data_IF_251799383061
#
_entry.id   IF_251799383061
#
_cell.length_a   1.000
_cell.length_b   1.000
_cell.length_c   1.000
_cell.angle_alpha   90.00
_cell.angle_beta   90.00
_cell.angle_gamma   90.00
#
_symmetry.space_group_name_H-M   'P 1'
#
loop_
_entity.id
_entity.type
_entity.pdbx_description
1 polymer ?
#
# COMPACT_ATOMS: atom_id res chain seq x y z
N UNK A 1 -86.23 54.85 34.51
CA UNK A 1 -86.84 54.07 33.20
C UNK A 1 -85.11 54.28 32.61
N UNK A 2 -84.30 53.01 32.15
CA UNK A 2 -83.35 53.16 31.35
C UNK A 2 -81.88 54.32 31.16
N UNK A 3 -80.92 54.56 31.57
CA UNK A 3 -79.80 55.03 31.54
C UNK A 3 -79.18 55.00 29.75
N UNK A 4 -78.56 55.48 29.11
CA UNK A 4 -78.41 54.98 28.04
C UNK A 4 -76.72 55.46 28.13
N UNK A 5 -75.82 54.89 27.60
CA UNK A 5 -74.24 54.93 27.61
C UNK A 5 -74.06 55.40 25.52
N UNK A 6 -73.02 55.93 25.82
CA UNK A 6 -71.53 55.63 25.80
C UNK A 6 -70.54 56.20 25.65
N UNK A 7 -68.98 56.46 26.17
CA UNK A 7 -68.24 56.89 26.15
C UNK A 7 -67.61 56.63 24.98
N UNK A 8 -66.71 57.71 24.01
CA UNK A 8 -66.01 57.30 23.50
C UNK A 8 -64.47 57.75 23.67
N UNK A 9 -63.80 56.88 23.91
CA UNK A 9 -62.10 57.04 24.19
C UNK A 9 -61.51 55.81 23.43
N UNK A 10 -61.25 56.73 22.26
CA UNK A 10 -60.45 55.87 21.01
C UNK A 10 -59.46 56.57 20.94
N UNK A 11 -58.06 56.55 21.73
CA UNK A 11 -57.01 56.81 21.15
C UNK A 11 -55.17 55.58 21.48
N UNK A 12 -55.21 55.08 20.79
CA UNK A 12 -53.52 55.18 20.81
C UNK A 12 -52.94 53.90 21.72
N UNK A 13 -53.02 53.13 21.25
CA UNK A 13 -52.28 51.77 22.21
C UNK A 13 -51.31 51.37 21.03
N UNK A 14 -50.41 52.05 20.91
CA UNK A 14 -49.02 51.74 19.80
C UNK A 14 -48.06 50.79 20.88
N UNK A 15 -48.80 49.15 20.33
CA UNK A 15 -47.54 48.26 20.58
C UNK A 15 -46.10 48.29 20.02
N UNK A 16 -44.80 48.90 21.15
CA UNK A 16 -43.97 48.44 20.78
C UNK A 16 -43.39 47.20 20.70
N UNK A 17 -43.57 46.74 19.39
CA UNK A 17 -43.11 44.97 18.77
C UNK A 17 -41.76 45.26 19.00
N UNK A 18 -41.19 44.68 20.50
CA UNK A 18 -39.48 44.21 20.54
C UNK A 18 -39.09 43.43 19.41
N UNK A 19 -38.68 43.47 18.43
CA UNK A 19 -38.06 42.34 17.30
C UNK A 19 -36.80 41.38 17.89
N UNK A 20 -37.99 40.66 19.17
CA UNK A 20 -36.69 39.39 19.09
C UNK A 20 -35.70 38.77 18.05
N UNK A 21 -34.44 39.04 18.37
CA UNK A 21 -33.49 38.72 17.35
C UNK A 21 -33.11 37.59 17.56
N UNK A 22 -34.02 36.22 16.98
CA UNK A 22 -33.50 34.32 17.62
C UNK A 22 -32.11 34.76 16.68
N UNK A 23 -31.04 33.67 17.97
CA UNK A 23 -30.29 33.75 17.49
C UNK A 23 -30.02 32.54 16.68
N UNK A 24 -29.77 32.77 15.17
CA UNK A 24 -29.75 31.63 14.08
C UNK A 24 -28.22 31.24 14.24
N UNK A 25 -28.15 30.18 14.82
CA UNK A 25 -27.09 28.78 14.32
C UNK A 25 -27.43 28.99 12.95
N UNK A 26 -26.13 29.46 12.01
CA UNK A 26 -25.77 29.09 11.19
C UNK A 26 -24.25 27.60 11.26
N UNK A 27 -24.88 26.61 10.51
CA UNK A 27 -23.71 25.07 10.88
C UNK A 27 -22.66 25.40 10.51
N UNK A 28 -21.45 25.68 10.85
CA UNK A 28 -20.00 25.96 10.07
C UNK A 28 -19.54 24.69 9.96
N UNK A 29 -18.71 24.28 9.18
CA UNK A 29 -18.31 23.12 8.67
C UNK A 29 -16.67 23.29 8.96
N UNK A 30 -15.73 22.23 9.82
CA UNK A 30 -14.59 22.19 10.00
C UNK A 30 -13.74 20.84 9.16
N UNK A 31 -12.81 21.06 8.70
CA UNK A 31 -12.27 19.99 8.24
C UNK A 31 -10.75 20.02 8.66
N UNK A 32 -10.53 18.97 8.67
CA UNK A 32 -8.99 17.95 8.93
C UNK A 32 -8.84 17.36 7.69
N UNK A 33 -7.52 17.21 7.45
CA UNK A 33 -7.14 16.15 6.27
C UNK A 33 -5.24 15.93 6.47
N UNK A 34 -5.00 14.80 6.45
CA UNK A 34 -3.51 14.01 6.38
C UNK A 34 -3.17 13.79 4.81
N UNK A 35 -2.39 13.93 4.51
CA UNK A 35 -1.11 13.41 3.53
C UNK A 35 -0.94 12.47 3.57
N UNK A 36 -1.61 11.00 2.72
CA UNK A 36 -0.92 9.32 3.04
C UNK A 36 -0.40 9.38 1.55
N UNK A 37 0.56 7.89 1.43
CA UNK A 37 0.49 7.00 0.28
C UNK A 37 -0.28 5.87 0.35
N UNK A 38 -0.70 5.75 -0.91
CA UNK A 38 -1.74 4.96 -1.61
C UNK A 38 -0.95 4.08 -2.36
N UNK A 39 -1.67 2.75 -2.46
CA UNK A 39 -1.13 1.54 -3.13
C UNK A 39 -2.41 1.57 -4.81
N UNK A 40 -2.43 1.58 -5.57
CA UNK A 40 -3.40 2.18 -7.01
C UNK A 40 -2.45 0.39 -7.55
N UNK A 41 -3.90 -0.62 -7.86
CA UNK A 41 -3.01 -1.40 -8.68
C UNK A 41 -4.28 -1.37 -9.96
N UNK A 42 -4.40 -2.33 -10.94
CA UNK A 42 -4.30 -2.06 -12.51
C UNK A 42 -4.68 -3.29 -12.87
N UNK A 43 -6.11 -3.91 -12.75
CA UNK A 43 -6.07 -5.54 -12.82
C UNK A 43 -6.69 -5.51 -14.75
N UNK A 44 -6.22 -6.15 -15.29
CA UNK A 44 -6.44 -6.25 -17.08
C UNK A 44 -6.45 -7.63 -17.31
N UNK A 45 -7.43 -8.39 -18.38
CA UNK A 45 -7.18 -9.63 -18.51
C UNK A 45 -6.06 -9.64 -19.67
N UNK A 46 -5.83 -10.61 -19.87
CA UNK A 46 -4.88 -11.15 -20.74
C UNK A 46 -4.51 -10.23 -22.20
N UNK A 47 -6.11 -10.24 -22.50
CA UNK A 47 -6.31 -9.17 -23.83
C UNK A 47 -6.01 -7.84 -23.90
N UNK A 48 -5.36 -7.19 -22.56
CA UNK A 48 -5.17 -6.19 -22.53
C UNK A 48 -6.54 -4.82 -21.78
N UNK A 49 -7.75 -5.71 -21.88
CA UNK A 49 -9.00 -4.95 -21.63
C UNK A 49 -9.23 -5.22 -20.19
N UNK A 50 -9.55 -3.75 -19.39
CA UNK A 50 -9.68 -3.43 -17.78
C UNK A 50 -10.38 -4.25 -17.38
N UNK A 51 -10.15 -5.36 -16.07
CA UNK A 51 -11.19 -6.00 -15.63
C UNK A 51 -11.86 -5.08 -14.80
N UNK A 52 -12.70 -4.33 -15.50
CA UNK A 52 -14.00 -3.72 -14.72
C UNK A 52 -14.93 -4.42 -13.42
N UNK A 53 -15.17 -3.44 -12.72
CA UNK A 53 -15.94 -4.17 -11.23
C UNK A 53 -15.73 -6.05 -10.80
N UNK A 54 -14.00 -6.03 -11.23
CA UNK A 54 -13.50 -6.99 -10.10
C UNK A 54 -13.54 -6.93 -9.28
N UNK A 55 -14.16 -7.97 -8.57
CA UNK A 55 -13.91 -8.02 -6.54
C UNK A 55 -12.06 -8.13 -6.53
N UNK A 56 -12.03 -7.33 -5.22
CA UNK A 56 -10.58 -6.98 -4.63
C UNK A 56 -10.72 -7.63 -3.02
N UNK A 57 -9.40 -8.37 -2.98
CA UNK A 57 -9.47 -8.77 -1.33
C UNK A 57 -7.87 -7.94 -1.12
N UNK A 58 -7.64 -7.45 0.10
CA UNK A 58 -6.18 -7.14 0.37
C UNK A 58 -6.15 -7.95 2.20
N UNK A 59 -5.25 -8.33 1.96
CA UNK A 59 -4.28 -9.08 3.24
C UNK A 59 -3.63 -8.12 4.10
N UNK A 60 -3.14 -8.21 4.92
CA UNK A 60 -2.03 -7.20 5.72
C UNK A 60 -1.12 -8.40 6.07
N UNK A 61 -0.14 -8.20 6.16
CA UNK A 61 1.04 -8.94 6.11
C UNK A 61 1.11 -10.00 7.72
N UNK A 62 0.85 -9.00 8.67
CA UNK A 62 0.36 -9.38 9.97
C UNK A 62 -1.01 -10.79 10.30
N UNK A 63 -2.01 -10.39 9.01
CA UNK A 63 -2.84 -11.36 9.76
C UNK A 63 -3.27 -11.66 7.96
N UNK A 64 -2.27 -12.47 7.02
CA UNK A 64 -2.70 -13.00 6.10
C UNK A 64 -4.09 -13.86 5.43
N UNK A 65 -4.95 -14.45 6.30
CA UNK A 65 -5.69 -15.47 6.61
C UNK A 65 -7.24 -14.82 6.78
N UNK A 66 -7.28 -13.18 7.45
CA UNK A 66 -8.36 -12.63 7.40
C UNK A 66 -7.90 -11.19 6.27
N UNK A 67 -9.06 -10.86 5.17
CA UNK A 67 -9.30 -10.21 4.61
C UNK A 67 -9.33 -8.65 5.21
N UNK A 68 -8.20 -8.08 5.31
CA UNK A 68 -7.86 -6.45 5.83
C UNK A 68 -8.82 -4.93 4.91
N UNK A 69 -9.20 -5.36 3.80
CA UNK A 69 -9.77 -4.57 3.14
C UNK A 69 -10.70 -5.38 1.63
N UNK A 70 -11.80 -5.16 1.51
CA UNK A 70 -12.73 -5.63 0.35
C UNK A 70 -12.89 -4.53 -0.40
N UNK A 71 -13.33 -4.75 -1.68
CA UNK A 71 -13.58 -3.69 -2.92
C UNK A 71 -13.81 -4.30 -4.09
N UNK A 72 -14.34 -3.28 -5.04
CA UNK A 72 -14.30 -3.13 -6.23
C UNK A 72 -13.50 -2.20 -7.02
N UNK A 73 -12.69 -3.04 -8.55
CA UNK A 73 -12.26 -2.00 -9.52
C UNK A 73 -12.96 -1.19 -10.03
N UNK A 74 -12.55 0.09 -10.16
CA UNK A 74 -13.62 0.65 -11.48
C UNK A 74 -13.37 0.57 -12.94
N UNK A 75 -14.15 1.18 -13.62
CA UNK A 75 -14.54 0.74 -15.17
C UNK A 75 -12.97 0.90 -15.54
N UNK A 76 -12.20 1.36 -15.43
CA UNK A 76 -10.57 1.24 -15.83
C UNK A 76 -9.92 0.03 -14.93
N UNK A 77 -10.45 -0.67 -14.35
CA UNK A 77 -10.12 -1.28 -13.57
C UNK A 77 -9.31 -1.22 -12.59
N UNK A 78 -9.23 -0.39 -11.75
CA UNK A 78 -8.20 0.63 -11.04
C UNK A 78 -8.83 0.50 -9.74
N UNK A 79 -8.09 -0.18 -8.75
CA UNK A 79 -8.34 -0.28 -7.24
C UNK A 79 -7.45 0.82 -6.41
N UNK A 80 -7.79 1.56 -5.47
CA UNK A 80 -6.52 1.58 -4.22
C UNK A 80 -6.72 1.92 -3.27
N UNK A 81 -5.71 1.61 -2.24
CA UNK A 81 -6.32 1.56 -1.12
C UNK A 81 -4.60 1.99 -0.54
N UNK A 82 -5.27 2.53 0.83
CA UNK A 82 -3.96 3.02 1.71
C UNK A 82 -3.55 2.06 2.84
N UNK A 83 -2.53 1.32 2.92
CA UNK A 83 -1.84 0.64 3.94
C UNK A 83 -1.79 1.23 5.32
N UNK A 84 -2.18 0.37 6.05
CA UNK A 84 -2.22 0.80 7.15
C UNK A 84 -0.33 1.16 8.00
N UNK A 85 -0.43 2.52 8.06
CA UNK A 85 0.71 2.98 8.77
C UNK A 85 1.84 1.84 9.76
N UNK A 86 2.85 1.87 9.48
CA UNK A 86 4.03 1.19 10.04
C UNK A 86 3.90 -0.46 9.91
N UNK A 87 2.80 -0.76 9.28
CA UNK A 87 2.27 -2.26 8.69
C UNK A 87 3.15 -2.85 7.48
N UNK A 88 4.72 -3.37 7.45
CA UNK A 88 5.95 -3.27 6.77
C UNK A 88 5.46 -5.23 6.28
N UNK A 89 6.41 -5.04 4.70
CA UNK A 89 6.48 -6.35 4.63
C UNK A 89 4.93 -6.94 3.93
N UNK A 90 4.97 -8.22 2.83
CA UNK A 90 4.04 -8.39 1.57
C UNK A 90 2.96 -8.27 2.23
N UNK A 91 1.93 -7.00 1.16
CA UNK A 91 0.27 -7.19 1.47
C UNK A 91 0.04 -8.17 0.21
N UNK A 92 -0.96 -8.70 0.31
CA UNK A 92 -1.40 -9.74 -0.98
C UNK A 92 -2.87 -9.10 -1.01
N UNK A 93 -2.85 -8.79 -2.32
CA UNK A 93 -4.05 -8.52 -3.08
C UNK A 93 -4.24 -9.55 -3.92
N UNK A 94 -5.92 -9.85 -4.03
CA UNK A 94 -6.41 -10.70 -4.96
C UNK A 94 -7.52 -10.15 -5.37
N UNK A 95 -7.25 -10.18 -6.74
CA UNK A 95 -8.32 -9.86 -7.48
C UNK A 95 -9.05 -10.80 -8.56
N UNK A 96 -10.52 -10.79 -8.77
CA UNK A 96 -11.32 -12.21 -9.25
C UNK A 96 -12.59 -11.05 -10.06
N UNK A 97 -12.48 -11.93 -11.47
CA UNK A 97 -13.84 -11.70 -12.05
C UNK A 97 -14.50 -12.76 -12.69
N UNK A 98 -15.53 -12.93 -12.76
CA UNK A 98 -16.33 -13.97 -13.86
C UNK A 98 -15.57 -15.41 -14.18
N UNK A 99 -14.55 -15.68 -13.06
CA UNK A 99 -13.69 -17.06 -12.72
C UNK A 99 -12.04 -17.12 -13.27
N UNK A 100 -12.17 -15.77 -13.96
CA UNK A 100 -10.79 -15.04 -13.63
C UNK A 100 -10.21 -14.49 -12.63
N UNK A 101 -8.67 -14.53 -12.23
CA UNK A 101 -8.61 -13.90 -11.24
C UNK A 101 -6.83 -14.24 -11.04
N UNK A 102 -6.09 -13.34 -10.07
CA UNK A 102 -5.13 -13.00 -10.10
C UNK A 102 -4.18 -12.71 -8.99
N UNK A 103 -3.13 -12.87 -7.87
CA UNK A 103 -2.81 -12.29 -6.63
C UNK A 103 -1.29 -11.75 -7.06
N UNK A 104 -1.29 -10.24 -6.21
CA UNK A 104 -0.08 -9.81 -6.51
C UNK A 104 0.61 -9.77 -5.21
N UNK A 105 1.75 -9.93 -4.86
CA UNK A 105 2.14 -9.63 -3.44
C UNK A 105 3.01 -8.51 -3.60
N UNK A 106 2.84 -7.30 -2.77
CA UNK A 106 3.19 -5.87 -2.87
C UNK A 106 4.41 -5.59 -1.65
N UNK A 107 5.43 -5.48 -1.70
CA UNK A 107 7.05 -5.61 -0.95
C UNK A 107 6.35 -3.96 0.05
N UNK A 108 6.03 -3.64 0.99
CA UNK A 108 5.93 -2.32 1.97
C UNK A 108 7.11 -2.52 2.61
N UNK A 109 8.31 -1.53 2.28
CA UNK A 109 9.52 -1.54 3.21
C UNK A 109 9.31 -0.30 4.94
N UNK A 110 9.82 -0.36 5.55
CA UNK A 110 10.03 0.68 6.81
C UNK A 110 10.68 1.57 6.29
N UNK A 111 9.67 3.01 6.44
CA UNK A 111 10.65 4.35 5.91
C UNK A 111 12.15 3.85 6.85
N UNK A 112 13.33 3.93 6.29
CA UNK A 112 14.24 4.06 6.93
C UNK A 112 14.56 5.56 7.26
N UNK A 113 14.50 5.62 8.68
CA UNK A 113 15.11 6.99 8.96
C UNK A 113 16.01 7.09 8.54
N UNK A 114 16.88 8.36 7.08
CA UNK A 114 17.92 8.37 7.10
C UNK A 114 19.24 8.29 8.41
N UNK A 115 19.68 7.56 8.57
CA UNK A 115 21.19 6.92 9.30
C UNK A 115 21.79 7.57 8.47
N UNK A 116 22.30 8.90 9.16
CA UNK A 116 23.54 10.10 8.47
C UNK A 116 24.52 8.41 8.59
N UNK A 117 24.59 7.88 7.25
CA UNK A 117 26.02 7.23 7.20
C UNK A 117 27.16 8.00 6.91
N UNK A 118 27.62 8.70 8.35
CA UNK A 118 28.68 9.56 8.24
C UNK A 118 30.04 9.10 7.02
N UNK A 119 30.43 10.01 6.64
CA UNK A 119 31.43 10.20 5.25
C UNK A 119 32.79 9.79 6.44
N UNK A 120 33.04 8.45 6.69
CA UNK A 120 34.43 8.52 7.38
C UNK A 120 35.60 9.10 6.60
N UNK A 121 35.76 10.09 6.77
CA UNK A 121 37.06 10.99 5.95
C UNK A 121 38.18 10.10 6.15
N UNK A 122 38.57 9.31 4.49
CA UNK A 122 39.74 8.84 4.57
C UNK A 122 40.67 9.88 3.67
N UNK A 123 41.53 10.57 4.36
CA UNK A 123 41.99 11.19 3.36
C UNK A 123 43.37 10.82 2.89
N UNK A 124 42.68 10.34 1.38
CA UNK A 124 43.84 10.13 0.16
C UNK A 124 44.11 11.12 -0.80
N UNK A 125 44.85 11.88 -0.84
CA UNK A 125 45.65 13.38 -2.11
C UNK A 125 45.18 12.74 -3.44
N UNK A 126 44.27 12.73 -4.47
CA UNK A 126 44.70 12.79 -5.84
C UNK A 126 43.70 13.46 -6.55
N UNK A 127 44.24 14.80 -7.12
CA UNK A 127 43.66 15.73 -7.73
C UNK A 127 43.34 15.17 -9.50
N UNK A 128 42.53 15.19 -9.82
CA UNK A 128 42.10 15.44 -11.06
C UNK A 128 40.45 15.58 -11.73
N UNK A 129 39.90 16.69 -11.62
CA UNK A 129 38.87 16.66 -12.54
C UNK A 129 38.39 16.26 -13.56
N UNK A 130 36.73 16.46 -13.35
CA UNK A 130 36.09 17.14 -14.67
C UNK A 130 34.71 16.48 -14.00
N UNK A 131 33.67 18.20 -14.46
CA UNK A 131 32.36 18.21 -14.48
C UNK A 131 31.46 17.52 -15.22
N UNK A 132 30.21 17.13 -14.37
CA UNK A 132 28.98 16.99 -15.02
C UNK A 132 28.31 15.59 -16.12
N UNK A 133 27.56 15.06 -15.37
CA UNK A 133 26.32 14.92 -15.87
C UNK A 133 25.27 14.17 -15.07
N UNK A 134 24.42 14.60 -15.44
CA UNK A 134 22.82 13.54 -14.58
C UNK A 134 23.49 12.43 -14.72
N UNK A 135 22.99 11.36 -13.90
CA UNK A 135 22.36 9.96 -14.01
C UNK A 135 20.87 9.65 -14.24
N UNK A 136 20.62 9.46 -15.42
CA UNK A 136 19.85 8.68 -15.90
C UNK A 136 19.94 7.18 -15.32
N UNK A 137 19.11 6.34 -14.21
CA UNK A 137 19.32 5.25 -13.86
C UNK A 137 19.11 4.35 -14.76
N UNK A 138 19.98 3.62 -15.56
CA UNK A 138 19.90 2.37 -15.33
C UNK A 138 20.24 1.07 -15.10
N UNK A 139 19.53 0.57 -14.12
CA UNK A 139 19.81 -0.60 -13.37
C UNK A 139 20.17 -1.99 -14.34
N UNK A 140 22.08 -1.51 -14.28
CA UNK A 140 22.73 -2.97 -14.55
C UNK A 140 23.03 -3.24 -13.12
N UNK A 141 22.26 -5.00 -12.89
CA UNK A 141 22.75 -5.80 -11.93
C UNK A 141 24.14 -6.12 -12.20
N UNK A 142 24.87 -5.34 -11.59
CA UNK A 142 26.35 -5.95 -10.99
C UNK A 142 26.76 -5.75 -9.37
N UNK A 143 26.12 -6.50 -8.47
CA UNK A 143 26.65 -6.03 -7.65
C UNK A 143 27.93 -6.98 -6.90
N UNK A 144 28.90 -6.13 -6.41
CA UNK A 144 29.97 -6.86 -6.51
C UNK A 144 29.93 -7.89 -5.41
N UNK A 145 29.62 -9.19 -4.94
CA UNK A 145 28.92 -9.99 -4.29
C UNK A 145 30.50 -10.02 -3.05
N UNK A 146 30.42 -9.56 -2.10
CA UNK A 146 30.53 -10.05 -0.70
C UNK A 146 31.76 -11.60 -0.67
N UNK A 147 33.12 -11.03 -0.57
CA UNK A 147 33.88 -12.72 -0.42
C UNK A 147 33.20 -13.67 0.06
N UNK A 148 32.78 -13.52 1.38
CA UNK A 148 32.01 -14.74 2.35
C UNK A 148 30.98 -15.12 1.25
N UNK A 149 29.96 -13.73 0.40
CA UNK A 149 28.62 -14.75 -0.43
C UNK A 149 29.53 -15.59 -1.58
N UNK A 150 30.29 -15.42 -1.76
CA UNK A 150 31.08 -15.94 -3.41
C UNK A 150 31.25 -17.39 -2.52
N UNK A 151 32.05 -17.58 -1.56
CA UNK A 151 32.12 -19.15 -0.79
C UNK A 151 30.74 -19.12 -0.87
N UNK A 152 29.86 -19.11 0.15
CA UNK A 152 29.10 -19.57 0.25
C UNK A 152 28.64 -20.48 -0.67
N UNK A 153 28.09 -19.61 -1.90
CA UNK A 153 27.88 -19.72 -3.27
C UNK A 153 28.42 -21.30 -3.87
N UNK A 154 29.79 -21.44 -3.41
CA UNK A 154 30.94 -22.34 -3.92
C UNK A 154 30.24 -23.42 -3.13
N UNK A 155 30.21 -23.33 -1.95
CA UNK A 155 30.04 -24.51 -1.03
C UNK A 155 28.89 -25.19 -1.30
N UNK A 156 27.94 -24.53 -1.39
CA UNK A 156 26.10 -25.15 -1.31
C UNK A 156 26.19 -25.89 -2.68
N UNK A 157 26.97 -25.14 -3.67
CA UNK A 157 27.17 -25.67 -5.44
C UNK A 157 27.43 -27.05 -5.66
N UNK A 158 29.01 -27.24 -4.99
CA UNK A 158 29.75 -28.49 -4.93
C UNK A 158 29.37 -29.59 -3.90
N UNK A 159 28.16 -29.23 -2.66
CA UNK A 159 27.38 -29.58 -2.36
C UNK A 159 26.19 -30.96 -2.97
N UNK A 160 25.80 -30.00 -3.26
CA UNK A 160 24.54 -30.37 -3.86
C UNK A 160 24.86 -31.44 -5.17
N UNK A 161 26.40 -31.21 -6.32
CA UNK A 161 26.60 -32.55 -6.98
C UNK A 161 27.16 -33.81 -6.60
N UNK A 162 27.81 -33.51 -5.21
CA UNK A 162 27.63 -34.82 -4.43
C UNK A 162 26.78 -35.81 -3.84
N UNK A 163 25.75 -34.68 -3.53
CA UNK A 163 24.25 -35.69 -3.17
C UNK A 163 23.96 -36.12 -4.42
N UNK A 164 23.97 -35.69 -5.56
CA UNK A 164 22.83 -35.53 -6.31
C UNK A 164 24.23 -37.47 -7.17
N UNK A 165 25.20 -37.59 -6.33
CA UNK A 165 25.71 -38.34 -7.47
C UNK A 165 25.84 -39.96 -6.30
N UNK A 166 25.71 -39.38 -5.27
CA UNK A 166 25.35 -40.77 -4.17
C UNK A 166 23.98 -41.15 -4.21
N UNK A 167 22.69 -40.45 -4.49
CA UNK A 167 21.39 -40.61 -4.47
C UNK A 167 21.27 -42.09 -5.62
N UNK A 168 22.17 -41.67 -6.72
CA UNK A 168 22.04 -42.44 -7.80
C UNK A 168 22.98 -43.92 -7.71
N UNK A 169 23.89 -43.34 -7.07
CA UNK A 169 25.16 -44.68 -6.48
C UNK A 169 24.38 -45.90 -6.51
N UNK A 170 23.04 -46.16 -5.86
CA UNK A 170 22.45 -46.89 -4.28
C UNK A 170 21.42 -47.48 -5.49
N UNK A 171 22.46 -49.03 -6.32
CA UNK A 171 21.52 -50.01 -6.68
C UNK A 171 22.23 -50.66 -7.46
N UNK A 172 22.63 -51.76 -7.46
CA UNK A 172 21.97 -53.40 -7.36
C UNK A 172 22.22 -54.64 -6.78
N UNK A 173 21.48 -55.28 -5.73
CA UNK A 173 22.01 -56.47 -5.37
C UNK A 173 20.92 -57.56 -6.19
N UNK A 174 21.82 -58.53 -6.87
CA UNK A 174 21.48 -59.18 -7.51
C UNK A 174 20.60 -60.43 -7.10
N UNK A 175 19.75 -60.72 -7.35
CA UNK A 175 18.73 -61.86 -6.94
C UNK A 175 19.26 -63.18 -7.48
N UNK A 176 20.55 -63.79 -7.00
CA UNK A 176 21.04 -65.49 -7.52
C UNK A 176 19.79 -66.08 -6.89
N UNK A 177 19.01 -67.01 -8.52
CA UNK A 177 18.04 -67.77 -8.33
C UNK A 177 19.31 -69.11 -8.65
N UNK A 178 18.83 -69.85 -7.70
CA UNK A 178 19.42 -71.68 -8.21
C UNK A 178 18.57 -72.19 -7.97
N UNK A 179 18.27 -73.10 -9.01
CA UNK A 179 17.54 -74.41 -8.98
C UNK A 179 17.93 -75.46 -7.51
#
# INVERSE_FOLDING_TARGET
>A
MKLRTLSNLGLGLVLASVIHQPKTSAHGVAIDYQATEAIAIQAKYDSGKPMSNAQVVVYAPNNPTQAWQTGVTDSDGKFTFVPEPNVNGNWTIKVRSAGHGSVVNIPIEPLQAENDHQIQEEISENPNTNLGQSPRASSSITGELSTPQKILMALTGSWGFVGTALFFSRKKQESKVSN
#
